data_IF_444707016597
#
_entry.id   IF_444707016597
#
_cell.length_a   1.000
_cell.length_b   1.000
_cell.length_c   1.000
_cell.angle_alpha   90.00
_cell.angle_beta   90.00
_cell.angle_gamma   90.00
#
_symmetry.space_group_name_H-M   'P 1'
#
loop_
_entity.id
_entity.type
_entity.pdbx_description
1 polymer ?
#
# COMPACT_ATOMS: atom_id res chain seq x y z
N UNK A 1 -8.02 3.62 3.66
CA UNK A 1 -7.07 2.56 2.26
C UNK A 1 -5.72 3.32 2.61
N UNK A 2 -4.93 2.95 2.60
CA UNK A 2 -3.83 3.19 2.59
C UNK A 2 -3.39 4.32 0.97
N UNK A 3 -3.26 5.81 1.35
CA UNK A 3 -3.48 6.77 0.64
C UNK A 3 -1.96 6.53 -0.44
N UNK A 4 -1.12 6.03 0.08
CA UNK A 4 0.33 6.07 -0.89
C UNK A 4 -0.02 4.92 -1.87
N UNK A 5 -0.58 3.85 -1.62
CA UNK A 5 -0.64 2.74 -2.64
C UNK A 5 -2.29 3.58 -3.31
N UNK A 6 -3.24 4.21 -3.09
CA UNK A 6 -4.32 4.28 -3.66
C UNK A 6 -3.39 5.58 -4.74
N UNK A 7 -3.01 6.33 -4.41
CA UNK A 7 -1.91 7.76 -5.20
C UNK A 7 -1.60 6.59 -6.40
N UNK A 8 -0.63 6.05 -6.11
CA UNK A 8 0.05 4.86 -7.23
C UNK A 8 -1.17 4.10 -8.32
N UNK A 9 -1.96 3.99 -7.87
CA UNK A 9 -3.39 3.09 -8.09
C UNK A 9 -3.76 4.14 -9.59
N UNK A 10 -4.02 4.76 -9.23
CA UNK A 10 -4.03 5.87 -10.39
C UNK A 10 -3.47 6.53 -11.25
N UNK A 11 -1.96 6.45 -11.16
CA UNK A 11 -1.01 6.75 -11.90
C UNK A 11 -1.06 5.75 -12.91
N UNK A 12 -1.63 4.43 -12.50
CA UNK A 12 -1.56 3.23 -13.66
C UNK A 12 -2.92 2.76 -14.42
N UNK A 13 -2.51 2.33 -15.44
CA UNK A 13 -3.45 2.12 -16.38
C UNK A 13 -3.97 0.48 -15.80
N UNK A 14 -5.45 0.97 -16.06
CA UNK A 14 -6.03 -0.51 -15.52
C UNK A 14 -5.79 -1.95 -15.78
N UNK A 15 -5.40 -2.37 -17.07
CA UNK A 15 -5.06 -3.62 -17.32
C UNK A 15 -3.42 -4.13 -17.16
N UNK A 16 -2.64 -3.09 -16.47
CA UNK A 16 -1.30 -2.99 -15.82
C UNK A 16 -1.72 -3.17 -14.26
N UNK A 17 -3.11 -2.63 -14.12
CA UNK A 17 -3.06 -2.39 -12.08
C UNK A 17 -2.96 -3.94 -12.06
N UNK A 18 -4.23 -5.03 -12.51
CA UNK A 18 -4.20 -6.14 -11.56
C UNK A 18 -3.31 -7.15 -11.87
N UNK A 19 -2.57 -7.14 -13.08
CA UNK A 19 -1.72 -8.29 -13.11
C UNK A 19 -0.48 -7.84 -12.30
N UNK A 20 0.03 -6.50 -11.86
CA UNK A 20 0.97 -5.99 -10.96
C UNK A 20 1.01 -6.42 -9.43
N UNK A 21 -0.73 -6.17 -9.35
CA UNK A 21 -0.84 -6.08 -7.95
C UNK A 21 -0.86 -7.58 -7.51
N UNK A 22 -1.37 -8.41 -8.32
CA UNK A 22 -1.27 -9.88 -8.76
C UNK A 22 0.15 -10.77 -8.22
N UNK A 23 1.00 -10.38 -9.21
CA UNK A 23 2.33 -10.45 -8.89
C UNK A 23 3.17 -9.72 -7.82
N UNK A 24 3.26 -8.59 -7.36
CA UNK A 24 3.70 -8.69 -6.35
C UNK A 24 2.76 -9.03 -4.82
N UNK A 25 1.71 -9.16 -4.60
CA UNK A 25 1.13 -10.40 -3.88
C UNK A 25 1.84 -11.33 -3.69
N UNK A 26 2.15 -12.28 -4.75
CA UNK A 26 3.56 -13.66 -4.14
C UNK A 26 4.00 -12.99 -4.31
N UNK A 27 5.14 -12.38 -4.57
CA UNK A 27 6.45 -12.04 -4.34
C UNK A 27 6.69 -11.32 -3.16
N UNK A 28 5.85 -10.27 -2.22
CA UNK A 28 5.81 -10.05 -0.83
C UNK A 28 6.48 -10.91 -0.23
N UNK A 29 5.82 -12.17 -0.17
CA UNK A 29 6.39 -13.69 0.77
C UNK A 29 7.74 -13.72 1.17
N UNK A 30 8.59 -13.51 -0.19
CA UNK A 30 9.25 -13.87 -0.08
C UNK A 30 10.50 -13.39 1.14
N UNK A 31 9.99 -11.55 1.34
CA UNK A 31 10.71 -10.72 2.30
C UNK A 31 10.92 -11.20 3.55
N UNK A 32 9.70 -11.32 4.37
CA UNK A 32 9.70 -11.96 5.67
C UNK A 32 10.13 -13.39 5.67
N UNK A 33 9.56 -14.29 4.79
CA UNK A 33 9.68 -16.21 4.87
C UNK A 33 10.76 -16.28 4.27
N UNK A 34 11.40 -15.45 3.35
CA UNK A 34 12.54 -16.81 2.79
C UNK A 34 13.73 -15.98 2.96
N UNK A 35 13.51 -14.40 3.59
CA UNK A 35 14.63 -13.93 4.39
C UNK A 35 14.91 -14.16 5.80
N UNK A 36 14.00 -14.29 6.22
CA UNK A 36 13.46 -14.81 7.85
C UNK A 36 14.54 -16.33 7.94
N UNK A 37 13.64 -16.67 7.35
CA UNK A 37 14.42 -18.36 7.40
C UNK A 37 15.95 -18.22 6.65
N UNK A 38 16.27 -18.13 6.20
CA UNK A 38 17.91 -17.91 5.54
C UNK A 38 18.50 -17.44 6.37
N UNK A 39 18.30 -16.01 7.07
CA UNK A 39 19.03 -15.43 7.83
C UNK A 39 18.95 -15.97 9.59
N UNK A 40 18.02 -16.56 9.83
CA UNK A 40 17.43 -17.11 11.30
C UNK A 40 18.10 -18.13 11.53
N UNK A 41 17.92 -19.14 10.10
CA UNK A 41 18.85 -20.33 10.36
C UNK A 41 20.20 -20.24 10.08
N UNK A 42 20.44 -19.93 9.36
CA UNK A 42 22.41 -19.34 9.29
C UNK A 42 22.45 -18.76 10.94
N UNK A 43 21.99 -18.17 11.68
CA UNK A 43 22.55 -17.42 12.96
C UNK A 43 22.37 -18.93 13.78
N UNK A 44 21.72 -19.44 13.51
CA UNK A 44 21.55 -20.53 14.59
C UNK A 44 22.48 -21.77 14.43
N UNK A 45 22.89 -21.93 12.83
CA UNK A 45 23.60 -23.11 12.50
C UNK A 45 25.37 -22.27 12.85
N UNK A 46 25.59 -21.27 13.01
CA UNK A 46 26.56 -20.55 13.47
C UNK A 46 27.13 -20.03 14.59
N UNK A 47 26.21 -19.67 15.27
CA UNK A 47 26.14 -18.35 16.55
C UNK A 47 27.06 -19.67 17.73
N UNK A 48 27.51 -20.75 17.30
CA UNK A 48 28.06 -21.94 18.08
C UNK A 48 29.71 -21.90 18.12
N UNK A 49 29.60 -21.44 16.88
CA UNK A 49 30.89 -21.51 16.07
C UNK A 49 31.80 -20.61 16.17
N UNK A 50 33.43 -20.92 16.36
CA UNK A 50 34.49 -19.52 15.95
C UNK A 50 34.03 -18.25 15.03
N UNK A 51 33.37 -18.67 13.83
CA UNK A 51 33.22 -17.85 12.67
C UNK A 51 31.77 -16.71 13.62
N UNK A 52 31.39 -17.29 14.33
CA UNK A 52 30.20 -16.07 14.97
C UNK A 52 30.97 -14.56 15.65
N UNK A 53 30.92 -13.66 15.50
CA UNK A 53 31.57 -12.22 15.34
C UNK A 53 31.56 -12.15 17.20
N UNK A 54 30.82 -12.71 18.03
CA UNK A 54 31.19 -12.42 19.41
C UNK A 54 31.21 -13.95 20.01
N UNK A 55 32.24 -14.54 19.11
CA UNK A 55 32.07 -15.88 19.99
C UNK A 55 33.02 -15.87 20.96
N UNK A 56 32.99 -16.38 22.40
CA UNK A 56 32.01 -17.32 22.60
C UNK A 56 30.74 -17.00 22.89
N UNK A 57 29.87 -15.54 22.64
CA UNK A 57 29.19 -15.04 23.42
C UNK A 57 28.02 -14.75 22.47
N UNK A 58 27.22 -15.52 22.53
CA UNK A 58 25.59 -15.19 21.98
C UNK A 58 24.66 -14.11 21.89
N UNK A 59 24.56 -13.34 21.07
CA UNK A 59 23.42 -12.58 20.98
C UNK A 59 22.33 -12.07 22.39
N UNK A 60 22.33 -10.99 23.20
CA UNK A 60 21.26 -10.90 24.48
C UNK A 60 20.11 -10.69 23.39
N UNK A 61 18.90 -11.24 24.47
CA UNK A 61 17.75 -10.91 24.16
C UNK A 61 17.18 -9.17 23.80
N UNK A 62 18.16 -8.37 24.48
CA UNK A 62 18.04 -6.91 23.75
C UNK A 62 18.62 -6.51 22.21
N UNK A 63 19.50 -7.47 22.18
CA UNK A 63 19.98 -7.21 20.94
C UNK A 63 19.21 -8.38 19.65
N UNK A 64 18.61 -8.97 20.06
CA UNK A 64 17.60 -10.04 19.30
C UNK A 64 16.43 -8.70 18.75
N UNK A 65 15.87 -8.41 20.29
CA UNK A 65 14.62 -7.30 19.86
C UNK A 65 14.90 -6.71 18.85
N UNK A 66 16.12 -5.82 19.27
CA UNK A 66 16.46 -4.71 18.37
C UNK A 66 16.70 -4.97 16.65
N UNK A 67 16.49 -6.09 16.34
CA UNK A 67 16.76 -6.69 15.51
C UNK A 67 18.05 -7.19 14.39
N UNK A 68 18.98 -7.02 15.38
CA UNK A 68 20.53 -7.26 15.30
C UNK A 68 20.91 -8.79 14.96
N UNK A 69 19.92 -9.58 14.75
CA UNK A 69 20.39 -10.95 14.05
C UNK A 69 21.05 -10.69 12.78
N UNK A 70 20.71 -9.96 11.91
CA UNK A 70 20.82 -10.25 10.25
C UNK A 70 22.11 -9.50 10.31
N UNK A 71 22.35 -8.42 10.67
CA UNK A 71 23.76 -7.41 10.75
C UNK A 71 24.34 -8.72 11.38
N UNK A 72 24.23 -9.27 12.62
CA UNK A 72 25.55 -10.31 12.96
C UNK A 72 25.64 -11.64 11.65
N UNK A 73 24.66 -12.38 11.51
CA UNK A 73 24.79 -13.19 10.41
C UNK A 73 25.74 -12.45 9.49
N UNK A 74 25.75 -11.48 8.76
CA UNK A 74 26.27 -10.84 7.35
C UNK A 74 27.72 -10.87 7.56
N UNK A 75 27.89 -9.93 8.99
CA UNK A 75 29.06 -9.63 9.74
C UNK A 75 29.64 -10.73 9.94
N UNK A 76 29.55 -12.09 10.67
CA UNK A 76 29.95 -13.27 10.49
C UNK A 76 30.26 -14.06 8.99
N UNK A 77 29.65 -14.15 8.30
CA UNK A 77 29.53 -15.03 7.07
C UNK A 77 30.80 -14.26 5.45
N UNK A 78 29.89 -13.05 5.22
CA UNK A 78 30.39 -11.97 4.52
C UNK A 78 31.37 -10.75 4.96
N UNK A 79 31.86 -11.12 5.95
CA UNK A 79 32.32 -9.72 6.63
C UNK A 79 32.14 -7.92 6.41
N UNK A 80 32.92 -6.96 6.52
CA UNK A 80 32.09 -5.72 6.29
C UNK A 80 31.68 -4.97 5.31
N UNK A 81 31.68 -5.19 4.51
CA UNK A 81 31.22 -4.60 3.11
C UNK A 81 29.77 -5.41 2.65
N UNK A 82 29.53 -6.58 3.34
CA UNK A 82 28.36 -6.94 3.18
C UNK A 82 27.05 -6.04 4.56
N UNK A 83 27.94 -6.26 5.26
CA UNK A 83 27.20 -5.08 6.26
C UNK A 83 26.64 -3.35 6.20
N UNK A 84 28.01 -3.16 5.70
CA UNK A 84 27.88 -1.78 4.84
C UNK A 84 26.72 -1.70 4.04
N UNK A 85 26.95 -3.03 3.09
CA UNK A 85 25.90 -2.74 2.60
C UNK A 85 23.98 -3.25 2.57
N UNK A 86 23.59 -3.72 3.92
CA UNK A 86 23.08 -4.04 4.08
C UNK A 86 22.48 -2.16 5.10
N UNK A 87 23.49 -1.48 5.65
CA UNK A 87 23.31 -0.31 5.84
C UNK A 87 22.84 0.97 4.84
N UNK A 88 23.42 0.68 3.43
CA UNK A 88 22.34 1.59 2.71
C UNK A 88 21.52 1.11 2.18
N UNK A 89 21.37 -0.60 2.14
CA UNK A 89 19.71 -0.85 1.80
C UNK A 89 18.69 -0.59 3.14
N UNK A 90 18.92 -0.45 4.64
CA UNK A 90 17.92 -0.09 5.11
C UNK A 90 18.05 1.20 4.86
N UNK A 91 18.94 2.26 4.92
CA UNK A 91 18.89 3.63 4.82
C UNK A 91 17.84 3.78 3.48
N UNK A 92 18.18 3.15 2.12
CA UNK A 92 17.10 3.25 1.19
C UNK A 92 15.87 3.17 1.46
N UNK A 93 15.48 2.15 2.07
CA UNK A 93 14.08 1.50 2.63
C UNK A 93 13.44 2.16 3.56
N UNK A 94 14.13 2.92 4.55
CA UNK A 94 13.55 3.56 5.60
C UNK A 94 13.07 5.13 4.45
N UNK A 95 14.38 5.43 3.40
CA UNK A 95 13.72 7.32 3.06
C UNK A 95 12.57 6.79 1.83
N UNK A 96 12.74 5.64 1.39
CA UNK A 96 11.52 5.16 0.49
C UNK A 96 9.89 5.49 1.06
N UNK A 97 10.08 4.35 2.49
CA UNK A 97 8.69 4.60 3.31
C UNK A 97 8.53 6.26 3.47
N UNK A 98 9.59 6.88 4.61
CA UNK A 98 9.23 7.81 4.79
C UNK A 98 9.08 9.03 3.21
N UNK A 99 9.65 9.16 2.68
CA UNK A 99 8.98 9.77 1.00
C UNK A 99 7.70 9.57 0.91
N UNK A 100 7.17 8.36 0.85
CA UNK A 100 5.69 8.01 0.39
C UNK A 100 5.14 8.01 1.98
N UNK A 101 5.37 7.95 3.02
CA UNK A 101 4.19 8.88 4.00
C UNK A 101 4.21 10.17 4.36
N UNK A 102 4.90 10.99 3.49
CA UNK A 102 4.96 12.46 3.67
C UNK A 102 4.02 12.74 2.50
N UNK A 103 4.03 11.91 1.60
CA UNK A 103 3.27 12.58 -0.31
C UNK A 103 1.72 12.50 1.03
N UNK A 104 1.41 11.02 1.29
CA UNK A 104 0.16 10.42 1.25
C UNK A 104 -0.34 11.76 2.91
N UNK A 105 0.62 12.00 3.73
CA UNK A 105 -0.06 12.96 4.84
C UNK A 105 -0.21 14.39 4.28
N UNK A 106 0.85 14.90 3.37
CA UNK A 106 0.22 16.38 3.13
C UNK A 106 -0.44 16.19 2.41
N UNK A 107 -1.14 15.31 1.30
CA UNK A 107 -2.45 15.64 0.51
C UNK A 107 -3.79 15.71 1.35
N UNK A 108 -3.48 14.33 2.49
CA UNK A 108 -4.97 15.17 3.22
C UNK A 108 -4.91 15.94 4.01
N UNK A 109 -3.57 16.55 4.62
CA UNK A 109 -3.83 17.60 4.98
C UNK A 109 -4.36 18.75 3.91
N UNK A 110 -4.07 19.02 2.88
CA UNK A 110 -4.23 19.74 1.75
C UNK A 110 -5.86 20.00 1.23
N UNK A 111 -5.71 18.39 0.88
CA UNK A 111 -7.06 18.20 0.12
C UNK A 111 -7.82 17.31 0.97
N UNK A 112 -8.08 16.80 2.03
CA UNK A 112 -8.95 16.36 2.72
C UNK A 112 -9.28 17.24 4.21
N UNK A 113 -8.11 17.74 4.30
CA UNK A 113 -8.63 18.89 6.07
C UNK A 113 -8.52 19.88 5.46
N UNK A 114 -7.62 20.76 4.68
CA UNK A 114 -7.56 22.38 3.77
C UNK A 114 -8.39 22.56 3.05
N UNK A 115 -8.55 22.11 1.79
CA UNK A 115 -9.45 22.00 0.62
C UNK A 115 -10.97 21.98 1.34
N UNK A 116 -11.64 21.26 1.94
CA UNK A 116 -12.49 20.68 2.05
C UNK A 116 -13.12 21.67 3.43
N UNK A 117 -12.41 21.82 4.86
CA UNK A 117 -13.35 22.57 5.49
C UNK A 117 -12.70 23.83 5.83
N UNK A 118 -11.23 24.15 5.47
CA UNK A 118 -10.85 25.61 5.62
C UNK A 118 -11.20 26.56 4.50
N UNK A 119 -11.41 26.33 3.08
CA UNK A 119 -11.19 27.10 2.10
C UNK A 119 -11.47 26.20 0.14
N UNK A 120 -12.92 25.95 0.30
CA UNK A 120 -12.92 25.00 -0.02
C UNK A 120 -12.63 25.33 -1.87
N UNK A 121 -12.66 26.75 -2.28
CA UNK A 121 -12.22 27.11 -3.37
C UNK A 121 -10.47 28.10 -3.03
N UNK A 122 -9.65 27.55 -2.59
CA UNK A 122 -8.27 27.41 -3.17
C UNK A 122 -7.80 27.49 -3.83
N UNK A 123 -6.93 27.97 -4.51
CA UNK A 123 -6.29 27.80 -5.56
C UNK A 123 -5.18 26.79 -5.64
N UNK A 124 -5.15 26.16 -6.67
CA UNK A 124 -3.70 25.16 -6.40
C UNK A 124 -2.85 25.68 -6.29
N UNK A 125 -2.17 26.64 -6.20
CA UNK A 125 -0.98 27.54 -5.68
C UNK A 125 -0.92 27.24 -4.58
N UNK A 126 -1.89 27.86 -3.65
CA UNK A 126 -2.61 27.52 -2.22
C UNK A 126 -2.07 26.63 -1.78
N UNK A 127 -2.95 25.60 -1.99
CA UNK A 127 -3.38 24.23 -1.70
C UNK A 127 -1.87 23.56 -1.69
N UNK A 128 -0.81 23.63 -2.85
CA UNK A 128 0.92 23.55 -2.89
C UNK A 128 1.49 23.71 -2.15
N UNK A 129 1.12 24.72 -1.21
CA UNK A 129 1.86 25.74 -0.43
C UNK A 129 1.24 25.27 1.28
N UNK A 130 0.08 24.64 1.16
CA UNK A 130 0.01 23.95 2.60
C UNK A 130 0.42 22.52 2.22
N UNK A 131 0.18 21.83 1.37
CA UNK A 131 0.92 20.23 1.50
C UNK A 131 2.47 20.61 1.51
N UNK A 132 3.41 21.56 0.86
CA UNK A 132 4.69 22.06 1.66
C UNK A 132 4.73 21.97 3.09
N UNK A 133 3.86 22.48 3.41
CA UNK A 133 4.11 22.87 5.47
C UNK A 133 3.49 21.20 5.76
N UNK A 134 2.56 20.97 5.23
CA UNK A 134 2.37 19.79 5.42
C UNK A 134 3.50 18.29 5.20
N UNK A 135 4.14 18.32 4.98
CA UNK A 135 5.75 17.58 4.54
C UNK A 135 6.57 17.66 5.81
N UNK A 136 6.53 19.09 6.08
CA UNK A 136 7.58 20.05 6.86
C UNK A 136 6.78 19.53 8.26
N UNK A 137 5.92 19.54 8.76
CA UNK A 137 5.03 19.23 9.81
C UNK A 137 4.96 17.83 9.58
N UNK A 138 4.50 16.84 9.13
CA UNK A 138 4.70 15.59 9.37
C UNK A 138 6.38 14.77 9.33
N UNK A 139 7.17 15.30 8.90
CA UNK A 139 8.74 15.29 8.50
C UNK A 139 9.57 15.46 10.18
N UNK A 140 8.81 16.68 10.84
CA UNK A 140 9.38 16.81 12.31
C UNK A 140 8.32 15.94 13.99
N UNK A 141 7.07 15.88 13.16
CA UNK A 141 6.43 15.03 14.30
C UNK A 141 6.47 13.63 13.82
N UNK A 142 6.93 12.64 12.63
CA UNK A 142 7.83 11.74 12.64
C UNK A 142 8.79 11.28 13.37
N UNK A 143 10.19 12.34 13.22
CA UNK A 143 11.16 12.55 13.70
C UNK A 143 11.19 12.72 15.99
N UNK A 144 9.85 13.20 15.98
CA UNK A 144 9.69 13.70 17.21
C UNK A 144 9.16 12.30 18.06
N UNK A 145 8.43 11.96 17.34
CA UNK A 145 7.36 10.78 17.87
C UNK A 145 8.38 9.52 17.36
N UNK A 146 9.05 9.06 16.91
CA UNK A 146 10.42 8.14 17.03
C UNK A 146 11.54 8.05 17.62
N UNK A 147 11.42 9.60 18.45
CA UNK A 147 12.21 9.57 19.71
C UNK A 147 11.57 9.05 20.72
N UNK A 148 10.59 9.79 20.83
CA UNK A 148 9.89 9.49 22.15
C UNK A 148 9.64 7.88 21.92
N UNK A 149 9.09 7.12 21.19
CA UNK A 149 8.75 5.54 21.00
C UNK A 149 10.73 4.95 21.57
N UNK A 150 11.44 5.67 21.28
CA UNK A 150 12.63 5.36 21.41
C UNK A 150 13.20 5.17 23.30
N UNK A 151 12.71 6.41 23.48
CA UNK A 151 12.75 6.48 25.25
C UNK A 151 11.86 5.92 25.82
N UNK A 152 10.93 6.10 25.26
CA UNK A 152 9.71 4.86 26.06
C UNK A 152 9.88 3.55 25.94
N UNK A 153 10.79 2.98 25.26
CA UNK A 153 11.35 1.99 24.92
C UNK A 153 10.89 0.59 24.52
N UNK A 154 9.83 1.45 23.58
CA UNK A 154 9.68 0.15 22.40
C UNK A 154 10.17 -0.16 21.22
N UNK A 155 10.29 -1.51 21.81
CA UNK A 155 10.55 -2.60 20.82
C UNK A 155 10.03 -2.98 19.43
N UNK A 156 10.87 -3.36 18.71
CA UNK A 156 10.86 -3.75 17.17
C UNK A 156 9.17 -4.61 17.37
N UNK A 157 9.51 -5.20 18.43
CA UNK A 157 8.27 -6.43 18.70
C UNK A 157 6.67 -5.94 18.89
N UNK A 158 6.98 -4.98 19.99
CA UNK A 158 6.02 -3.83 20.67
C UNK A 158 5.03 -2.75 19.56
N UNK A 159 6.22 -2.45 18.52
CA UNK A 159 5.60 -1.58 17.49
C UNK A 159 4.42 -2.60 16.44
N UNK A 160 5.70 -3.71 15.91
CA UNK A 160 4.73 -4.92 14.96
C UNK A 160 3.87 -5.33 15.67
N UNK A 161 3.66 -5.49 16.66
CA UNK A 161 2.12 -5.85 17.60
C UNK A 161 1.20 -5.01 17.84
N UNK A 162 1.58 -3.42 18.18
CA UNK A 162 0.45 -2.54 18.40
C UNK A 162 0.18 -1.94 16.91
N UNK A 163 0.84 -2.03 15.78
CA UNK A 163 0.78 -1.57 14.39
C UNK A 163 -0.91 -2.03 13.86
N UNK A 164 -1.34 -3.03 13.68
CA UNK A 164 -2.31 -3.82 13.39
C UNK A 164 -3.78 -3.53 14.00
N UNK A 165 -3.52 -3.46 15.59
CA UNK A 165 -4.84 -3.30 16.46
C UNK A 165 -4.75 -1.38 16.07
N UNK A 166 -4.02 -0.82 15.64
CA UNK A 166 -4.52 0.59 14.97
C UNK A 166 -4.64 1.14 13.87
N UNK A 167 -4.17 0.29 13.43
CA UNK A 167 -4.30 0.29 11.45
C UNK A 167 -5.57 -0.30 10.59
N UNK A 168 -5.87 -1.48 11.19
CA UNK A 168 -6.56 -2.89 10.40
C UNK A 168 -8.24 -2.27 10.59
N UNK A 169 -8.90 -1.61 12.22
CA UNK A 169 -10.10 -1.20 12.09
C UNK A 169 -11.24 -0.66 10.84
N UNK A 170 -10.50 0.02 10.10
CA UNK A 170 -11.00 0.65 8.85
C UNK A 170 -10.75 -0.34 7.50
N UNK A 171 -10.85 -1.61 7.40
CA UNK A 171 -10.55 -2.43 6.41
C UNK A 171 -11.83 -2.55 5.77
N UNK A 172 -12.47 -3.42 6.63
CA UNK A 172 -13.69 -3.63 6.05
C UNK A 172 -14.76 -3.01 5.96
N UNK A 173 -14.92 -1.62 7.00
CA UNK A 173 -15.83 -0.84 6.61
C UNK A 173 -15.60 -0.38 5.06
N UNK A 174 -14.43 0.16 4.98
CA UNK A 174 -13.63 0.97 4.07
C UNK A 174 -14.37 -0.15 2.46
N UNK A 175 -14.06 -1.30 2.90
CA UNK A 175 -14.32 -2.44 1.40
C UNK A 175 -16.17 -2.25 1.32
N UNK A 176 -16.47 -2.37 2.35
CA UNK A 176 -18.33 -2.19 2.25
C UNK A 176 -18.80 -0.90 1.88
N UNK A 177 -17.90 0.17 1.93
CA UNK A 177 -18.62 1.58 1.34
C UNK A 177 -18.52 1.62 -0.08
N UNK A 178 -17.52 0.40 -0.57
CA UNK A 178 -17.46 0.37 -2.33
C UNK A 178 -17.98 -0.55 -2.65
N UNK A 179 -18.45 -2.02 -2.29
CA UNK A 179 -18.82 -2.93 -2.63
C UNK A 179 -20.50 -3.54 -1.84
N UNK A 180 -21.04 -2.23 -0.57
CA UNK A 180 -22.52 -3.02 -0.64
C UNK A 180 -23.13 -1.99 -0.15
N UNK A 181 -24.14 -1.68 -1.09
CA UNK A 181 -25.21 -0.65 -1.41
C UNK A 181 -25.84 -0.11 -0.33
N UNK A 182 -26.01 -1.48 1.03
CA UNK A 182 -27.01 -1.10 1.98
C UNK A 182 -25.91 -0.15 3.32
N UNK A 183 -24.42 -0.40 3.13
CA UNK A 183 -24.05 0.01 4.41
C UNK A 183 -24.40 1.80 4.93
N UNK A 184 -25.04 2.16 5.85
CA UNK A 184 -25.04 3.30 6.24
C UNK A 184 -24.02 4.14 6.80
N UNK A 185 -24.17 5.35 6.93
CA UNK A 185 -23.52 6.51 7.01
C UNK A 185 -22.82 5.96 8.55
N UNK A 186 -23.78 6.16 9.32
CA UNK A 186 -23.48 5.47 10.71
C UNK A 186 -22.46 4.33 10.35
N UNK A 187 -22.87 3.50 10.11
CA UNK A 187 -22.01 2.14 9.96
C UNK A 187 -20.13 2.51 9.53
N UNK A 188 -20.20 3.14 8.75
CA UNK A 188 -18.90 3.56 8.27
C UNK A 188 -18.05 4.44 9.34
N UNK A 189 -18.82 5.26 10.01
CA UNK A 189 -18.21 5.62 10.71
C UNK A 189 -17.67 5.19 12.31
N UNK A 190 -18.92 4.21 12.68
CA UNK A 190 -18.56 3.56 13.82
C UNK A 190 -18.18 2.64 14.15
N UNK A 191 -18.21 1.64 13.13
CA UNK A 191 -17.50 0.68 13.27
C UNK A 191 -16.14 0.33 12.97
N UNK A 192 -15.33 0.92 12.19
CA UNK A 192 -14.34 1.42 12.73
C UNK A 192 -13.46 1.78 13.92
N UNK A 193 -14.34 3.07 14.71
CA UNK A 193 -13.83 3.25 16.07
C UNK A 193 -14.67 2.33 16.91
N UNK A 194 -15.71 1.52 17.12
CA UNK A 194 -15.59 0.34 17.76
C UNK A 194 -14.92 -0.52 17.80
N UNK A 195 -14.03 -0.96 16.47
CA UNK A 195 -13.44 -1.84 16.31
C UNK A 195 -12.05 -1.50 17.03
N UNK A 196 -12.00 -0.44 17.01
CA UNK A 196 -10.50 0.00 17.84
C UNK A 196 -10.40 -0.21 19.29
N UNK A 197 -11.48 0.56 19.74
CA UNK A 197 -11.82 0.19 21.41
C UNK A 197 -11.62 -1.52 21.48
N UNK A 198 -12.77 -1.75 20.69
CA UNK A 198 -12.53 -3.59 21.09
C UNK A 198 -11.00 -4.06 21.25
N UNK A 199 -10.57 -3.88 19.77
CA UNK A 199 -9.08 -4.10 20.05
C UNK A 199 -7.95 -4.19 20.82
N UNK A 200 -7.85 -2.75 21.50
CA UNK A 200 -7.72 -2.18 22.22
C UNK A 200 -7.57 -2.63 23.68
N UNK A 201 -9.07 -2.81 23.72
CA UNK A 201 -9.86 -3.34 24.67
C UNK A 201 -9.44 -5.18 25.41
N UNK A 202 -9.41 -5.52 24.71
CA UNK A 202 -8.79 -6.85 24.11
C UNK A 202 -7.15 -7.20 24.42
N UNK A 203 -6.55 -6.67 23.75
CA UNK A 203 -5.09 -6.47 24.07
C UNK A 203 -4.82 -5.92 25.08
N UNK A 204 -5.15 -4.75 25.96
CA UNK A 204 -4.78 -4.62 27.23
C UNK A 204 -5.15 -5.31 28.26
N UNK A 205 -6.28 -5.64 27.97
CA UNK A 205 -7.13 -6.79 29.30
C UNK A 205 -6.31 -8.21 29.60
N UNK A 206 -5.87 -8.96 28.02
CA UNK A 206 -4.85 -9.62 28.33
C UNK A 206 -3.63 -9.79 28.51
N UNK A 207 -3.27 -8.29 27.88
CA UNK A 207 -1.59 -7.83 28.70
C UNK A 207 -1.36 -8.15 29.84
N UNK A 208 -2.74 -7.62 30.70
CA UNK A 208 -2.83 -7.44 31.88
C UNK A 208 -3.02 -8.74 32.43
N UNK A 209 -3.91 -9.49 32.12
CA UNK A 209 -4.41 -11.08 32.23
C UNK A 209 -2.73 -12.15 32.72
N UNK A 210 -2.45 -12.07 31.10
CA UNK A 210 -0.97 -12.80 30.99
C UNK A 210 0.54 -12.51 31.50
N UNK A 211 0.27 -11.21 31.69
CA UNK A 211 1.75 -10.26 32.44
C UNK A 211 1.61 -9.66 33.47
N UNK A 212 0.26 -9.62 33.95
CA UNK A 212 0.30 -9.56 35.02
C UNK A 212 0.33 -7.48 35.95
N UNK A 213 0.56 -6.77 34.65
CA UNK A 213 0.34 -5.74 34.80
C UNK A 213 0.37 -4.67 33.59
N UNK A 214 0.35 -3.63 32.77
CA UNK A 214 0.23 -3.56 31.39
C UNK A 214 1.33 -2.17 31.66
N UNK A 215 2.45 -2.67 30.71
CA UNK A 215 3.93 -2.14 30.59
C UNK A 215 4.16 -2.31 29.56
N UNK A 216 5.61 -1.92 29.21
CA UNK A 216 5.94 -2.76 27.76
C UNK A 216 6.38 -3.57 27.26
N UNK A 217 6.88 -4.47 28.24
CA UNK A 217 6.82 -5.60 28.30
C UNK A 217 5.65 -6.88 28.25
N UNK A 218 4.76 -6.15 28.92
CA UNK A 218 3.68 -7.33 29.17
C UNK A 218 2.41 -6.98 27.53
N UNK A 219 2.78 -5.67 26.85
CA UNK A 219 1.83 -5.06 25.87
C UNK A 219 2.51 -5.89 24.98
N UNK A 220 3.73 -6.08 24.54
CA UNK A 220 5.24 -6.98 23.46
C UNK A 220 4.88 -8.34 23.40
N UNK A 221 3.95 -8.71 24.24
CA UNK A 221 3.38 -10.51 24.50
C UNK A 221 2.72 -10.70 23.04
N UNK A 222 3.18 -12.04 22.88
CA UNK A 222 2.71 -12.22 21.23
C UNK A 222 0.99 -12.88 21.37
N UNK A 223 0.48 -13.31 22.40
CA UNK A 223 -1.17 -13.83 22.49
C UNK A 223 -2.04 -12.39 22.78
N UNK A 224 -1.01 -11.41 23.73
CA UNK A 224 -2.13 -10.52 23.59
C UNK A 224 -2.54 -9.66 21.94
N UNK A 225 -1.09 -9.18 21.76
CA UNK A 225 -1.17 -8.57 20.20
C UNK A 225 -1.63 -9.35 18.75
N UNK A 226 -1.84 -10.92 19.36
CA UNK A 226 -2.43 -11.47 18.32
C UNK A 226 -4.05 -11.14 18.57
N UNK A 227 -4.72 -11.36 19.49
CA UNK A 227 -6.23 -11.28 20.17
C UNK A 227 -6.59 -9.93 19.69
N UNK A 228 -5.63 -8.67 19.93
CA UNK A 228 -6.03 -7.48 19.78
C UNK A 228 -6.06 -7.18 18.57
N UNK A 229 -5.67 -7.64 17.29
CA UNK A 229 -5.40 -7.64 16.26
C UNK A 229 -6.28 -8.51 15.55
N UNK A 230 -6.42 -9.11 15.87
CA UNK A 230 -7.83 -10.28 15.32
C UNK A 230 -8.94 -9.70 15.58
N UNK A 231 -9.64 -8.76 16.90
CA UNK A 231 -10.64 -8.83 17.24
C UNK A 231 -11.01 -6.63 16.68
N UNK A 232 -9.68 -5.98 16.52
CA UNK A 232 -9.87 -5.00 16.09
C UNK A 232 -9.72 -4.92 14.22
N UNK A 233 -9.11 -6.03 13.65
CA UNK A 233 -9.64 -6.48 12.41
C UNK A 233 -10.93 -7.22 12.03
N UNK A 234 -11.47 -7.85 12.75
CA UNK A 234 -12.63 -8.70 12.25
C UNK A 234 -13.78 -7.77 13.24
N UNK A 235 -14.02 -7.57 14.48
CA UNK A 235 -15.07 -6.59 14.86
C UNK A 235 -15.84 -5.42 14.06
N UNK A 236 -15.21 -4.49 13.21
CA UNK A 236 -15.64 -3.51 12.20
C UNK A 236 -16.58 -4.36 11.74
N UNK A 237 -16.49 -5.17 10.85
CA UNK A 237 -17.44 -6.30 9.90
C UNK A 237 -18.62 -6.71 10.41
N UNK A 238 -18.52 -7.28 11.42
CA UNK A 238 -19.68 -7.16 12.69
C UNK A 238 -20.51 -5.72 12.31
N UNK A 239 -19.78 -5.05 13.36
CA UNK A 239 -20.18 -4.07 13.91
C UNK A 239 -21.17 -3.01 12.38
N UNK A 240 -20.34 -3.13 11.52
CA UNK A 240 -20.66 -2.26 10.03
C UNK A 240 -22.43 -3.73 9.56
N UNK A 241 -22.30 -4.82 9.44
CA UNK A 241 -23.45 -5.21 8.78
C UNK A 241 -24.86 -5.22 10.13
N UNK A 242 -24.26 -5.20 11.64
CA UNK A 242 -25.55 -4.80 12.73
C UNK A 242 -25.64 -3.45 12.53
N UNK A 243 -25.18 -2.72 12.56
CA UNK A 243 -25.82 -1.13 12.43
C UNK A 243 -26.15 -1.06 11.18
N UNK A 244 -25.96 -1.45 9.99
CA UNK A 244 -26.55 -1.39 8.94
C UNK A 244 -27.76 -1.84 8.64
N UNK A 245 -27.62 -2.98 9.19
CA UNK A 245 -29.43 -3.83 9.23
C UNK A 245 -29.98 -3.04 10.28
N UNK A 246 -30.03 -2.17 11.30
CA UNK A 246 -30.46 -1.98 12.23
C UNK A 246 -31.13 -0.44 11.57
N UNK A 247 -30.57 0.04 10.84
CA UNK A 247 -31.58 1.23 10.34
C UNK A 247 -30.87 1.38 8.79
N UNK A 248 -31.98 0.54 8.18
CA UNK A 248 -31.76 0.06 6.19
C UNK A 248 -31.85 1.34 5.54
N UNK A 249 -30.31 1.43 5.05
CA UNK A 249 -30.48 2.46 3.96
C UNK A 249 -29.53 2.19 2.20
N UNK A 250 -30.48 2.37 1.61
CA UNK A 250 -29.59 1.80 -0.18
C UNK A 250 -28.99 3.72 -0.43
N UNK A 251 -27.57 2.97 -0.60
CA UNK A 251 -27.07 4.17 -2.06
C UNK A 251 -27.05 3.69 -3.21
N UNK A 252 -27.78 4.97 -3.80
CA UNK A 252 -27.54 4.38 -5.92
C UNK A 252 -26.09 4.76 -6.02
N UNK A 253 -25.30 3.69 -6.62
CA UNK A 253 -24.65 4.03 -7.25
C UNK A 253 -23.80 5.08 -8.72
N UNK A 254 -25.23 5.53 -9.20
CA UNK A 254 -25.33 6.59 -10.16
C UNK A 254 -24.90 7.84 -9.79
N UNK A 255 -24.86 7.96 -8.24
CA UNK A 255 -24.65 9.69 -8.02
C UNK A 255 -23.25 9.99 -8.11
N UNK A 256 -22.02 8.55 -8.21
CA UNK A 256 -20.80 8.71 -8.25
C UNK A 256 -20.83 9.50 -10.05
N UNK A 257 -21.71 9.09 -10.99
CA UNK A 257 -21.68 9.31 -12.28
C UNK A 257 -21.88 11.22 -11.92
N UNK A 258 -22.21 11.65 -11.49
CA UNK A 258 -22.89 13.49 -11.10
C UNK A 258 -21.57 14.30 -10.73
N UNK A 259 -20.79 13.32 -9.97
CA UNK A 259 -19.39 14.02 -9.87
C UNK A 259 -18.63 14.45 -11.03
N UNK A 260 -18.23 15.79 -10.83
CA UNK A 260 -17.24 16.57 -11.40
C UNK A 260 -15.71 16.57 -11.53
N UNK A 261 -14.63 15.70 -12.04
CA UNK A 261 -13.38 15.94 -11.82
C UNK A 261 -12.83 17.36 -11.46
N UNK A 262 -11.88 17.39 -10.48
CA UNK A 262 -11.44 18.87 -10.25
C UNK A 262 -10.76 19.73 -11.57
N UNK A 263 -10.33 19.05 -11.99
CA UNK A 263 -9.76 19.38 -13.69
C UNK A 263 -10.62 20.45 -14.09
N UNK A 264 -12.25 19.76 -13.86
CA UNK A 264 -12.70 20.57 -15.20
C UNK A 264 -13.14 21.98 -14.38
N UNK A 265 -12.68 22.46 -13.41
CA UNK A 265 -13.26 23.95 -12.91
C UNK A 265 -12.19 25.28 -13.14
N UNK A 266 -11.76 24.62 -13.92
CA UNK A 266 -10.98 26.14 -14.59
C UNK A 266 -11.43 26.56 -15.37
N UNK A 267 -12.14 27.65 -15.28
CA UNK A 267 -12.85 28.65 -16.62
C UNK A 267 -11.91 29.18 -17.20
N UNK A 268 -11.93 28.34 -18.58
CA UNK A 268 -11.72 28.70 -20.39
C UNK A 268 -11.59 30.36 -19.89
N UNK A 269 -10.58 30.89 -19.38
CA UNK A 269 -10.29 32.53 -19.52
C UNK A 269 -9.28 32.49 -20.39
N UNK A 270 -9.49 33.06 -21.76
CA UNK A 270 -8.49 33.71 -22.88
C UNK A 270 -7.51 34.57 -22.25
N UNK A 271 -6.24 34.33 -22.29
CA UNK A 271 -5.02 35.12 -22.69
C UNK A 271 -3.80 35.01 -22.38
N UNK A 272 -2.93 34.54 -23.60
CA UNK A 272 -1.55 34.71 -23.82
C UNK A 272 -0.60 33.51 -23.21
N UNK A 273 0.36 33.17 -23.84
CA UNK A 273 0.93 31.48 -23.23
C UNK A 273 2.32 32.18 -22.66
N UNK A 274 2.06 31.61 -21.66
CA UNK A 274 3.10 30.96 -20.52
C UNK A 274 4.09 30.21 -21.69
N UNK A 275 5.45 30.61 -22.06
CA UNK A 275 6.37 29.73 -22.59
C UNK A 275 7.05 29.28 -21.17
N UNK A 276 5.91 27.67 -21.00
CA UNK A 276 7.32 26.44 -20.09
C UNK A 276 6.89 25.46 -20.73
N UNK A 277 6.50 24.50 -21.96
CA UNK A 277 6.31 23.67 -22.96
C UNK A 277 7.38 23.27 -23.00
N UNK A 278 7.56 21.99 -22.69
CA UNK A 278 8.74 21.02 -23.06
C UNK A 278 8.35 20.25 -24.19
N UNK A 279 8.36 20.85 -25.13
CA UNK A 279 8.11 20.37 -26.83
C UNK A 279 8.40 18.78 -26.72
N UNK A 280 7.92 17.81 -26.60
CA UNK A 280 8.00 16.63 -27.20
C UNK A 280 7.26 16.91 -28.81
N UNK A 281 7.60 17.34 -30.22
CA UNK A 281 7.65 17.17 -31.11
C UNK A 281 7.09 15.78 -31.62
N UNK A 282 5.95 16.00 -32.17
CA UNK A 282 5.28 15.20 -33.08
C UNK A 282 5.82 14.51 -34.86
N UNK A 283 6.72 13.73 -34.09
CA UNK A 283 7.53 12.81 -35.71
C UNK A 283 7.32 11.77 -36.01
N UNK A 284 6.47 10.89 -36.19
CA UNK A 284 6.25 9.49 -36.55
C UNK A 284 4.88 9.49 -37.56
N UNK A 285 5.82 9.41 -38.47
CA UNK A 285 4.20 8.72 -39.58
C UNK A 285 5.55 7.71 -39.77
N UNK A 286 4.87 6.81 -40.18
CA UNK A 286 5.44 5.07 -40.81
C UNK A 286 6.04 4.15 -40.19
N UNK A 287 5.58 3.06 -39.19
CA UNK A 287 5.59 1.66 -39.93
C UNK A 287 4.53 0.99 -38.52
N UNK A 288 4.21 -0.27 -40.05
CA UNK A 288 2.87 -0.81 -39.35
C UNK A 288 2.17 -1.67 -38.26
N UNK A 289 1.54 -1.22 -37.56
CA UNK A 289 0.14 -1.66 -36.66
C UNK A 289 -0.13 -2.59 -37.05
N UNK A 290 -1.04 -4.55 -36.90
CA UNK A 290 -1.84 -4.87 -36.63
C UNK A 290 -2.66 -4.53 -36.50
N UNK A 291 -4.21 -4.23 -37.31
CA UNK A 291 -5.65 -3.94 -36.92
C UNK A 291 -5.69 -4.09 -35.75
N UNK A 292 -6.38 -3.35 -34.72
CA UNK A 292 -7.08 -2.90 -33.86
C UNK A 292 -7.77 -1.75 -34.24
N UNK A 293 -9.23 -1.88 -33.69
CA UNK A 293 -10.24 -0.60 -34.54
C UNK A 293 -9.90 0.33 -33.16
N UNK A 294 -9.97 1.45 -33.89
CA UNK A 294 -10.00 2.70 -33.34
C UNK A 294 -11.11 2.99 -33.23
N UNK A 295 -11.72 3.08 -31.49
CA UNK A 295 -12.98 3.58 -31.48
C UNK A 295 -12.61 5.46 -31.68
N UNK A 296 -13.35 6.17 -32.81
CA UNK A 296 -13.09 7.26 -32.92
C UNK A 296 -13.60 8.24 -32.15
N UNK A 297 -12.74 9.07 -31.69
CA UNK A 297 -13.69 9.87 -30.67
C UNK A 297 -14.60 11.04 -31.10
N UNK A 298 -15.34 11.52 -30.32
CA UNK A 298 -16.55 12.20 -30.85
C UNK A 298 -16.63 13.12 -31.94
N UNK A 299 -16.79 12.92 -32.98
CA UNK A 299 -16.96 13.67 -34.06
C UNK A 299 -17.93 14.70 -33.82
N UNK A 300 -17.40 16.15 -34.32
CA UNK A 300 -18.57 17.15 -33.87
C UNK A 300 -19.71 16.90 -34.72
N UNK A 301 -20.90 16.82 -34.15
CA UNK A 301 -22.24 15.99 -34.71
C UNK A 301 -22.93 17.58 -34.24
N UNK A 302 -22.88 18.59 -35.07
CA UNK A 302 -23.42 20.12 -35.20
C UNK A 302 -25.07 19.74 -35.11
N UNK A 303 -25.51 19.60 -33.13
CA UNK A 303 -27.27 19.84 -33.65
C UNK A 303 -27.34 20.67 -31.95
N UNK A 304 -28.49 21.78 -32.55
CA UNK A 304 -28.44 22.58 -31.54
C UNK A 304 -29.16 22.01 -30.35
N UNK A 305 -28.27 22.31 -29.09
CA UNK A 305 -28.28 22.01 -27.80
C UNK A 305 -29.16 22.84 -27.25
N UNK A 306 -30.06 22.84 -26.14
CA UNK A 306 -30.27 23.62 -25.39
C UNK A 306 -29.71 23.89 -24.32
N UNK A 307 -29.44 24.56 -23.59
CA UNK A 307 -28.60 25.25 -22.25
C UNK A 307 -28.17 24.18 -21.22
N UNK A 308 -26.90 23.64 -21.22
CA UNK A 308 -26.30 22.71 -20.29
C UNK A 308 -26.93 22.94 -18.81
N UNK A 309 -27.54 22.46 -18.13
CA UNK A 309 -27.84 22.04 -16.99
C UNK A 309 -26.59 21.49 -16.60
N UNK A 310 -26.07 21.69 -14.99
CA UNK A 310 -24.93 21.43 -14.50
C UNK A 310 -25.03 19.94 -14.48
N UNK A 311 -24.29 19.27 -14.78
CA UNK A 311 -24.61 17.46 -14.44
C UNK A 311 -24.34 17.11 -13.19
N UNK A 312 -23.91 17.72 -11.87
CA UNK A 312 -24.20 18.00 -10.55
C UNK A 312 -25.74 17.70 -9.99
N UNK A 313 -26.82 18.21 -11.29
CA UNK A 313 -28.40 18.46 -10.89
C UNK A 313 -29.16 18.03 -11.85
N UNK A 314 -28.68 17.14 -12.92
CA UNK A 314 -29.51 16.37 -13.86
C UNK A 314 -29.86 14.81 -13.03
N UNK A 315 -30.66 14.21 -13.48
CA UNK A 315 -31.93 13.50 -12.52
C UNK A 315 -30.99 12.05 -13.07
N UNK A 316 -30.87 11.10 -12.00
CA UNK A 316 -30.16 9.74 -12.11
C UNK A 316 -30.41 8.91 -13.17
N UNK A 317 -31.59 8.87 -13.46
CA UNK A 317 -32.39 8.30 -14.76
C UNK A 317 -32.09 8.70 -15.98
N UNK A 318 -30.84 10.33 -16.16
CA UNK A 318 -30.45 10.96 -17.34
C UNK A 318 -28.99 10.37 -17.31
N UNK A 319 -28.50 9.80 -16.14
CA UNK A 319 -27.01 9.86 -16.16
C UNK A 319 -26.34 8.86 -16.94
N UNK A 320 -25.67 8.94 -17.84
CA UNK A 320 -25.01 8.39 -18.93
C UNK A 320 -23.55 7.80 -18.40
N UNK A 321 -22.67 6.23 -18.42
CA UNK A 321 -21.80 5.96 -18.23
C UNK A 321 -20.92 6.65 -18.81
N UNK A 322 -19.57 7.39 -18.58
CA UNK A 322 -18.87 8.10 -19.52
C UNK A 322 -18.07 6.99 -20.65
N UNK A 323 -17.63 5.48 -19.65
CA UNK A 323 -16.98 4.56 -20.65
C UNK A 323 -18.25 3.67 -21.33
N UNK A 324 -17.69 3.53 -22.81
CA UNK A 324 -18.50 2.58 -23.31
C UNK A 324 -18.92 1.05 -23.20
N UNK A 325 -19.75 0.11 -23.30
CA UNK A 325 -20.49 -1.06 -23.35
C UNK A 325 -18.63 -2.06 -23.13
N UNK A 326 -18.04 -1.46 -24.21
CA UNK A 326 -16.99 -2.59 -24.37
C UNK A 326 -15.86 -2.39 -23.04
N UNK A 327 -15.45 -1.53 -23.07
CA UNK A 327 -14.65 -0.99 -21.56
C UNK A 327 -15.21 -1.03 -20.53
N UNK A 328 -16.54 -1.06 -20.29
CA UNK A 328 -17.55 -1.73 -18.80
C UNK A 328 -17.04 -3.32 -19.06
N UNK A 329 -17.56 -4.18 -20.53
CA UNK A 329 -17.18 -5.34 -19.83
C UNK A 329 -15.76 -5.63 -19.96
N UNK A 330 -14.80 -5.07 -20.35
CA UNK A 330 -13.15 -5.89 -19.90
C UNK A 330 -13.03 -4.83 -18.55
N UNK A 331 -13.69 -3.81 -17.80
CA UNK A 331 -13.11 -3.65 -16.01
C UNK A 331 -14.51 -4.73 -15.29
N UNK A 332 -15.04 -5.25 -15.90
CA UNK A 332 -16.11 -6.75 -15.47
C UNK A 332 -15.12 -7.77 -15.14
N UNK A 333 -14.36 -8.12 -16.20
CA UNK A 333 -13.48 -9.35 -16.60
C UNK A 333 -12.33 -9.44 -15.98
N UNK A 334 -11.90 -8.12 -15.72
CA UNK A 334 -10.31 -7.77 -14.74
C UNK A 334 -10.81 -7.95 -13.32
N UNK A 335 -11.98 -7.16 -12.98
CA UNK A 335 -12.86 -7.35 -11.77
C UNK A 335 -12.93 -8.96 -11.03
N UNK A 336 -13.35 -9.57 -12.15
CA UNK A 336 -13.36 -10.71 -11.71
C UNK A 336 -12.11 -11.81 -11.76
N UNK A 337 -11.24 -11.59 -11.94
CA UNK A 337 -9.52 -11.87 -12.20
C UNK A 337 -9.47 -11.53 -10.73
N UNK A 338 -9.00 -10.44 -10.56
CA UNK A 338 -8.83 -9.76 -9.13
C UNK A 338 -9.69 -10.03 -8.13
N UNK A 339 -10.75 -10.45 -7.99
CA UNK A 339 -11.69 -11.37 -6.71
C UNK A 339 -11.15 -12.77 -6.50
N UNK A 340 -11.35 -13.69 -8.08
CA UNK A 340 -10.61 -14.88 -8.04
C UNK A 340 -8.93 -14.99 -7.05
N UNK A 341 -8.68 -14.01 -7.47
CA UNK A 341 -7.18 -14.32 -7.29
C UNK A 341 -6.98 -14.04 -5.78
N UNK A 342 -7.15 -12.52 -5.37
CA UNK A 342 -7.53 -12.45 -3.81
C UNK A 342 -8.03 -13.53 -2.77
N UNK A 343 -9.30 -14.16 -3.31
CA UNK A 343 -9.66 -15.34 -2.73
C UNK A 343 -8.64 -16.71 -2.26
N UNK A 344 -8.66 -16.38 -3.72
CA UNK A 344 -7.30 -18.04 -3.84
C UNK A 344 -5.91 -17.43 -2.99
N UNK A 345 -5.38 -16.49 -2.87
CA UNK A 345 -4.07 -15.98 -2.47
C UNK A 345 -4.44 -16.02 -0.97
N UNK A 346 -5.30 -15.37 -0.07
CA UNK A 346 -6.02 -15.54 1.33
C UNK A 346 -5.92 -16.77 1.49
N UNK A 347 -6.75 -17.36 1.07
CA UNK A 347 -6.73 -19.09 1.13
C UNK A 347 -5.64 -19.66 1.13
N UNK A 348 -4.59 -19.93 0.26
CA UNK A 348 -3.53 -20.53 0.63
C UNK A 348 -2.22 -20.03 0.79
N UNK A 349 -2.25 -18.16 1.54
CA UNK A 349 -0.78 -17.52 1.43
C UNK A 349 -0.97 -17.55 3.08
N UNK A 350 -2.79 -17.20 3.57
CA UNK A 350 -2.77 -17.09 5.10
C UNK A 350 -3.60 -18.46 5.56
N UNK A 351 -4.43 -19.18 5.20
CA UNK A 351 -5.34 -20.35 5.73
C UNK A 351 -4.50 -21.50 5.33
N UNK A 352 -4.26 -21.95 4.18
CA UNK A 352 -3.56 -23.34 4.25
C UNK A 352 -2.61 -23.26 4.60
N UNK A 353 -1.43 -22.72 4.16
CA UNK A 353 0.11 -22.69 4.31
C UNK A 353 0.17 -22.16 5.91
N UNK A 354 0.52 -21.11 6.37
CA UNK A 354 0.73 -20.31 7.83
C UNK A 354 -0.43 -21.17 9.03
N UNK A 355 -1.42 -21.05 8.81
CA UNK A 355 -2.66 -21.51 10.04
C UNK A 355 -2.10 -22.93 10.64
N UNK A 356 -2.14 -24.38 9.77
CA UNK A 356 -1.57 -25.48 9.78
C UNK A 356 -0.40 -25.73 11.02
N UNK A 357 0.41 -24.64 10.82
CA UNK A 357 2.06 -24.76 11.30
C UNK A 357 1.87 -23.71 12.77
N UNK A 358 0.64 -22.83 13.40
CA UNK A 358 0.34 -22.78 14.66
C UNK A 358 0.12 -23.64 15.54
N UNK A 359 0.07 -24.76 14.71
CA UNK A 359 0.11 -26.31 15.84
C UNK A 359 1.63 -26.15 16.17
N UNK A 360 1.86 -26.62 17.82
CA UNK A 360 2.93 -27.04 18.54
C UNK A 360 4.13 -28.32 17.47
N UNK A 361 3.86 -28.25 16.34
CA UNK A 361 4.60 -29.05 15.19
C UNK A 361 6.00 -29.34 15.22
N UNK A 362 6.85 -30.13 15.66
CA UNK A 362 8.06 -30.52 15.04
C UNK A 362 8.26 -30.57 14.22
N UNK A 363 8.90 -29.55 12.99
CA UNK A 363 9.26 -30.38 11.66
C UNK A 363 10.10 -31.87 11.56
N UNK A 364 9.52 -32.32 10.62
CA UNK A 364 10.64 -33.78 10.29
C UNK A 364 11.45 -33.53 9.45
N UNK A 365 12.72 -33.74 9.69
CA UNK A 365 13.80 -33.63 8.49
C UNK A 365 13.37 -33.40 6.68
N UNK A 366 12.65 -34.13 6.66
CA UNK A 366 12.08 -33.99 5.24
C UNK A 366 11.07 -32.79 5.37
N UNK A 367 10.29 -32.48 5.69
CA UNK A 367 9.45 -31.55 5.86
C UNK A 367 10.32 -30.02 5.83
N UNK A 368 11.30 -30.09 6.33
CA UNK A 368 12.25 -28.69 7.11
C UNK A 368 13.00 -28.45 5.76
N UNK A 369 13.65 -29.75 5.02
CA UNK A 369 14.26 -30.01 3.69
C UNK A 369 13.82 -29.51 2.28
N UNK A 370 12.30 -29.38 3.10
CA UNK A 370 11.14 -29.14 1.64
C UNK A 370 10.90 -27.44 2.05
N UNK A 371 10.98 -27.03 3.33
CA UNK A 371 10.44 -25.42 3.86
C UNK A 371 11.99 -24.62 3.09
N UNK A 372 12.93 -24.93 3.25
CA UNK A 372 14.27 -24.30 3.10
C UNK A 372 14.66 -24.56 1.83
N UNK A 373 14.05 -25.51 1.11
CA UNK A 373 14.18 -25.97 0.06
C UNK A 373 13.44 -24.81 -0.94
N UNK A 374 11.80 -24.38 -1.25
CA UNK A 374 10.96 -23.71 -1.19
C UNK A 374 10.84 -22.33 -0.96
N UNK A 375 11.70 -22.04 0.09
CA UNK A 375 12.20 -20.36 0.28
C UNK A 375 13.50 -20.01 -0.46
N UNK A 376 14.40 -20.90 -0.62
CA UNK A 376 15.19 -20.45 -1.46
C UNK A 376 14.67 -20.37 -3.21
N UNK A 377 13.61 -21.09 -3.58
CA UNK A 377 13.44 -21.31 -4.97
C UNK A 377 12.51 -19.76 -5.49
N UNK A 378 11.69 -19.35 -4.11
CA UNK A 378 10.78 -18.51 -4.18
C UNK A 378 11.84 -17.14 -4.18
N UNK A 379 12.63 -16.84 -3.38
CA UNK A 379 13.42 -15.92 -3.17
C UNK A 379 14.12 -15.52 -4.71
N UNK A 380 14.36 -16.30 -5.12
CA UNK A 380 15.13 -16.26 -6.80
C UNK A 380 14.05 -16.06 -7.64
N UNK A 381 12.41 -16.57 -7.81
CA UNK A 381 11.20 -15.98 -8.40
C UNK A 381 11.21 -14.56 -7.91
N UNK A 382 11.05 -14.42 -6.73
CA UNK A 382 10.84 -13.06 -5.99
C UNK A 382 11.75 -11.72 -6.90
N UNK A 383 13.26 -12.41 -6.98
CA UNK A 383 13.82 -11.56 -7.39
C UNK A 383 14.55 -11.16 -9.03
N UNK A 384 13.32 -11.93 -9.93
CA UNK A 384 13.34 -12.58 -11.45
C UNK A 384 12.73 -11.12 -11.46
N UNK A 385 11.36 -11.39 -10.57
CA UNK A 385 9.75 -11.04 -10.93
C UNK A 385 10.04 -9.29 -10.20
N UNK A 386 10.81 -9.07 -9.38
CA UNK A 386 10.47 -7.75 -8.87
C UNK A 386 11.83 -6.82 -9.31
N UNK A 387 13.20 -7.62 -9.71
CA UNK A 387 13.98 -6.83 -10.07
C UNK A 387 14.65 -6.49 -11.37
N UNK A 388 14.46 -8.42 -11.78
CA UNK A 388 14.84 -7.91 -13.47
C UNK A 388 13.10 -8.10 -14.45
N UNK A 389 12.25 -8.43 -14.39
CA UNK A 389 11.02 -8.13 -14.60
C UNK A 389 10.89 -6.71 -15.37
N UNK A 390 10.91 -5.92 -14.10
CA UNK A 390 9.95 -4.58 -14.69
C UNK A 390 11.51 -4.04 -14.93
N UNK A 391 12.45 -4.57 -15.07
CA UNK A 391 13.79 -3.86 -15.83
C UNK A 391 13.68 -4.00 -17.79
N UNK A 392 13.06 -5.22 -17.55
CA UNK A 392 12.59 -6.13 -18.69
C UNK A 392 11.68 -5.57 -20.00
N UNK A 393 10.87 -5.11 -18.79
CA UNK A 393 9.27 -4.43 -19.43
C UNK A 393 9.48 -2.88 -19.54
N UNK A 394 9.81 -2.37 -18.52
CA UNK A 394 10.37 -0.82 -18.98
C UNK A 394 11.51 -0.60 -20.18
N UNK A 395 12.32 -1.34 -20.20
CA UNK A 395 12.98 -1.47 -21.54
C UNK A 395 13.08 -0.17 -22.26
N UNK A 396 11.43 -0.02 -23.27
CA UNK A 396 11.37 0.91 -24.14
C UNK A 396 11.50 2.18 -23.52
N UNK A 397 11.04 2.10 -22.54
CA UNK A 397 10.55 3.33 -21.41
C UNK A 397 12.15 4.03 -21.16
N UNK A 398 12.98 3.49 -20.16
CA UNK A 398 14.39 3.29 -20.83
C UNK A 398 15.15 4.18 -21.38
N UNK A 399 15.09 3.30 -22.98
CA UNK A 399 15.91 4.01 -23.65
C UNK A 399 14.90 4.67 -24.52
N UNK A 400 13.76 5.16 -24.57
CA UNK A 400 13.80 6.74 -24.81
C UNK A 400 13.97 8.06 -23.88
N UNK A 401 14.20 7.74 -22.83
CA UNK A 401 14.70 8.45 -21.57
C UNK A 401 16.07 8.83 -21.84
N UNK A 402 16.65 7.72 -22.13
CA UNK A 402 18.21 7.95 -22.45
C UNK A 402 18.41 8.60 -24.05
N UNK A 403 17.42 8.23 -24.73
CA UNK A 403 17.26 9.45 -26.27
C UNK A 403 17.48 10.66 -25.74
N UNK A 404 16.00 10.81 -24.77
CA UNK A 404 15.60 12.01 -24.95
C UNK A 404 16.74 13.05 -24.29
N UNK A 405 17.43 12.34 -23.01
CA UNK A 405 18.79 12.95 -22.16
C UNK A 405 19.83 12.69 -22.83
N UNK A 406 20.11 12.05 -24.20
CA UNK A 406 21.08 12.34 -25.08
C UNK A 406 20.95 13.40 -25.81
N UNK A 407 19.80 13.53 -26.29
CA UNK A 407 19.62 14.92 -27.43
C UNK A 407 19.28 15.80 -27.07
N UNK A 408 18.89 16.14 -25.64
CA UNK A 408 19.05 17.38 -24.84
C UNK A 408 20.83 17.61 -24.74
N UNK A 409 21.42 16.65 -24.25
CA UNK A 409 22.75 17.02 -24.12
C UNK A 409 23.73 17.62 -25.08
N UNK A 410 23.20 16.86 -26.34
CA UNK A 410 23.57 17.57 -27.56
C UNK A 410 23.33 18.44 -28.17
N UNK A 411 22.23 19.06 -27.81
CA UNK A 411 21.57 20.93 -28.33
C UNK A 411 20.82 20.74 -29.12
N UNK A 412 20.48 19.47 -29.35
CA UNK A 412 19.34 19.25 -30.44
C UNK A 412 18.12 19.15 -29.82
N UNK A 413 17.33 20.26 -29.94
CA UNK A 413 15.70 20.32 -29.59
C UNK A 413 14.93 19.80 -30.83
#
# INVERSE_FOLDING_TARGET
MDTAFWQMSFAAEVHATVPGYDLASIAIIAIPWCTGTIIGLSARAIEKTPIWLTYPSTLTPTQINQGLVMPFVLASLLGKPATAALLVLIFMAITSTVSSSMIAVSSIISLDFYRTYFNPLASDRKTLQISHLGVVFHGCFMAGFAVMLQYAGAANNWATYVRPIVACPGIFPMMLTIVWERQTRLAAILAPLLGLCSGLGVWLSLSWRYGGAIDIDTTQLQLPGLYGATTSFFSPLVYSVVISLAKPSRFDWREFLRMELIEDKTPTVSSRPSTIAVSLSDDFQNEEKPAFVEGKGPESVSSQQPPAKNKAQADLDDVVHPFGEETIKHIKHWLKIAVTFLLVNILVTIVLWPMPFYRDWVFTKSFFGGWVTMALIWQWLAFFTVVVYPVYDGRHAIVQALKGLSRDLAGRK
#
